data_IF_642868970301
#
_entry.id   IF_642868970301
#
_cell.length_a   1.000
_cell.length_b   1.000
_cell.length_c   1.000
_cell.angle_alpha   90.00
_cell.angle_beta   90.00
_cell.angle_gamma   90.00
#
_symmetry.space_group_name_H-M   'P 1'
#
loop_
_entity.id
_entity.type
_entity.pdbx_description
1 polymer ?
#
# COMPACT_ATOMS: atom_id res chain seq x y z
N UNK A 1 -20.35 -15.90 -5.66
CA UNK A 1 -19.09 -16.24 -6.23
C UNK A 1 -17.92 -14.97 -5.53
N UNK A 2 -17.07 -16.33 -5.63
CA UNK A 2 -16.21 -15.41 -4.64
C UNK A 2 -15.06 -15.62 -5.21
N UNK A 3 -14.35 -13.79 -5.50
CA UNK A 3 -13.27 -13.17 -6.48
C UNK A 3 -11.99 -13.66 -6.07
N UNK A 4 -11.65 -13.77 -5.18
CA UNK A 4 -10.45 -13.94 -4.09
C UNK A 4 -10.10 -15.42 -4.18
N UNK A 5 -11.19 -16.76 -4.61
CA UNK A 5 -10.87 -17.65 -4.63
C UNK A 5 -10.10 -18.02 -6.10
N UNK A 6 -11.04 -17.14 -7.05
CA UNK A 6 -10.66 -16.92 -8.81
C UNK A 6 -9.51 -16.93 -8.59
N UNK A 7 -9.10 -15.13 -8.03
CA UNK A 7 -7.92 -14.78 -8.15
C UNK A 7 -6.32 -15.74 -7.57
N UNK A 8 -6.68 -16.46 -6.68
CA UNK A 8 -5.60 -17.66 -6.63
C UNK A 8 -5.35 -18.81 -7.19
N UNK A 9 -6.69 -19.23 -7.62
CA UNK A 9 -6.50 -20.15 -9.16
C UNK A 9 -6.08 -19.73 -10.50
N UNK A 10 -6.38 -18.49 -11.00
CA UNK A 10 -5.73 -17.94 -11.86
C UNK A 10 -3.89 -17.97 -11.62
N UNK A 11 -3.68 -17.40 -10.69
CA UNK A 11 -2.13 -16.91 -10.27
C UNK A 11 -1.72 -18.58 -10.22
N UNK A 12 -2.40 -19.54 -9.52
CA UNK A 12 -1.28 -20.96 -9.69
C UNK A 12 -1.54 -21.11 -11.09
N UNK A 13 -2.71 -21.31 -12.09
CA UNK A 13 -2.45 -21.99 -13.63
C UNK A 13 -1.75 -20.99 -14.29
N UNK A 14 -1.65 -19.76 -14.32
CA UNK A 14 -0.79 -19.10 -15.22
C UNK A 14 0.48 -19.24 -14.79
N UNK A 15 1.06 -19.83 -13.30
CA UNK A 15 2.79 -20.06 -13.21
C UNK A 15 2.80 -21.89 -14.05
N UNK A 16 1.48 -22.56 -14.31
CA UNK A 16 1.64 -23.67 -15.13
C UNK A 16 2.18 -23.29 -16.08
N UNK A 17 1.79 -22.43 -17.38
CA UNK A 17 1.73 -21.66 -18.70
C UNK A 17 2.44 -20.95 -18.61
N UNK A 18 3.30 -20.04 -17.71
CA UNK A 18 4.34 -19.44 -18.01
C UNK A 18 5.21 -19.40 -16.56
N UNK A 19 6.24 -20.51 -17.21
CA UNK A 19 7.26 -20.88 -15.45
C UNK A 19 7.95 -19.92 -14.98
N UNK A 20 8.00 -18.90 -15.56
CA UNK A 20 8.78 -17.03 -14.80
C UNK A 20 7.64 -16.57 -14.03
N UNK A 21 6.75 -17.10 -14.08
CA UNK A 21 5.47 -15.82 -13.75
C UNK A 21 5.36 -16.36 -12.10
N UNK A 22 5.63 -15.31 -11.27
CA UNK A 22 5.96 -15.61 -9.37
C UNK A 22 4.67 -16.26 -9.01
N UNK A 23 3.70 -16.33 -9.85
CA UNK A 23 2.26 -17.29 -9.14
C UNK A 23 1.97 -16.48 -8.10
N UNK A 24 1.66 -17.29 -6.59
CA UNK A 24 0.85 -16.59 -5.39
C UNK A 24 2.07 -15.17 -5.03
N UNK A 25 3.44 -15.46 -4.75
CA UNK A 25 4.23 -14.92 -4.37
C UNK A 25 4.24 -13.19 -5.27
N UNK A 26 4.02 -13.54 -6.44
CA UNK A 26 3.97 -11.93 -6.96
C UNK A 26 2.67 -11.09 -6.49
N UNK A 27 1.83 -11.90 -6.10
CA UNK A 27 0.97 -11.47 -4.91
C UNK A 27 1.61 -10.53 -4.15
N UNK A 28 2.29 -11.09 -3.08
CA UNK A 28 3.18 -10.24 -2.01
C UNK A 28 3.76 -9.63 -2.17
N UNK A 29 4.58 -9.48 -3.41
CA UNK A 29 5.17 -8.64 -3.93
C UNK A 29 4.74 -6.47 -3.75
N UNK A 30 3.31 -6.98 -4.17
CA UNK A 30 2.69 -5.53 -3.98
C UNK A 30 2.47 -5.15 -2.62
N UNK A 31 2.96 -5.64 -1.59
CA UNK A 31 2.60 -5.76 -0.25
C UNK A 31 3.86 -4.11 0.52
N UNK A 32 4.69 -4.45 0.00
CA UNK A 32 5.90 -3.46 0.90
C UNK A 32 5.10 -2.09 0.06
N UNK A 33 4.92 -1.97 -1.39
CA UNK A 33 4.26 -0.60 -1.51
C UNK A 33 3.15 0.09 -1.10
N UNK A 34 2.18 -0.92 -1.02
CA UNK A 34 0.70 -1.16 0.02
C UNK A 34 1.33 -0.10 0.94
N UNK A 35 2.16 -0.69 2.18
CA UNK A 35 3.04 -0.30 3.33
C UNK A 35 3.28 1.12 3.04
N UNK A 36 4.26 1.61 1.73
CA UNK A 36 4.92 2.78 1.47
C UNK A 36 3.54 3.88 1.46
N UNK A 37 2.31 3.28 0.48
CA UNK A 37 1.23 4.36 0.02
C UNK A 37 0.78 4.68 1.74
N UNK A 38 -0.14 3.60 2.03
CA UNK A 38 -0.19 4.09 3.55
C UNK A 38 0.91 4.92 4.28
N UNK A 39 1.81 4.49 4.59
CA UNK A 39 2.42 5.67 4.80
C UNK A 39 2.71 6.97 4.11
N UNK A 40 2.80 6.91 3.22
CA UNK A 40 2.67 8.77 2.74
C UNK A 40 1.35 9.06 3.38
N UNK A 41 0.31 8.45 3.01
CA UNK A 41 -1.06 8.90 3.10
C UNK A 41 -1.01 9.12 4.56
N UNK A 42 -0.51 8.75 5.63
CA UNK A 42 -0.37 9.13 7.39
C UNK A 42 0.28 10.23 7.44
N UNK A 43 1.59 10.32 6.84
CA UNK A 43 2.83 11.71 6.55
C UNK A 43 1.72 13.10 6.37
N UNK A 44 1.06 12.88 4.94
CA UNK A 44 0.18 14.15 4.78
C UNK A 44 -0.70 13.95 5.51
N UNK A 45 -1.39 13.27 5.76
CA UNK A 45 -2.67 13.93 6.61
C UNK A 45 -2.24 14.27 8.08
N UNK A 46 -0.69 14.11 8.80
CA UNK A 46 -0.33 14.38 9.84
C UNK A 46 0.36 15.66 9.70
N UNK A 47 0.88 16.13 8.18
CA UNK A 47 0.91 17.75 8.04
C UNK A 47 -0.05 18.43 8.08
N UNK A 48 -0.78 18.07 7.34
CA UNK A 48 -2.11 18.85 6.84
C UNK A 48 -2.85 19.00 8.25
N UNK A 49 -2.81 17.67 9.32
CA UNK A 49 -3.87 18.46 10.55
C UNK A 49 -2.77 18.93 11.69
N UNK A 50 -1.53 19.55 11.56
CA UNK A 50 -0.71 20.36 12.03
C UNK A 50 -1.23 21.32 12.91
N UNK A 51 -1.88 21.52 13.45
CA UNK A 51 -2.35 22.85 14.54
C UNK A 51 -1.57 24.11 13.90
N UNK A 52 -1.58 25.03 13.33
CA UNK A 52 -0.43 25.91 13.08
C UNK A 52 -0.19 26.72 14.69
N UNK A 53 0.99 26.20 15.10
CA UNK A 53 1.61 26.80 16.14
C UNK A 53 1.13 28.52 16.59
N UNK A 54 0.54 28.85 16.66
CA UNK A 54 0.37 30.34 17.51
C UNK A 54 0.76 30.83 18.83
N UNK A 55 2.28 30.21 18.47
CA UNK A 55 3.08 30.69 19.52
C UNK A 55 4.27 31.95 19.17
N UNK A 56 3.99 33.09 19.81
CA UNK A 56 4.87 34.20 20.08
C UNK A 56 5.41 34.86 19.58
N UNK A 57 3.97 36.01 19.12
CA UNK A 57 4.69 37.32 19.01
C UNK A 57 5.00 38.22 20.58
N UNK A 58 5.50 37.94 21.51
CA UNK A 58 5.28 38.37 22.86
C UNK A 58 6.70 39.46 22.59
N UNK A 59 7.21 40.25 21.66
CA UNK A 59 8.09 41.12 22.12
C UNK A 59 7.74 42.26 20.72
N UNK A 60 6.87 43.33 21.55
CA UNK A 60 7.56 44.52 21.05
C UNK A 60 6.59 45.59 22.28
#
# INVERSE_FOLDING_TARGET
MDNAGNCNTTASELKKLIPTFGGSAACTWCFPHIINLIEKVHISVSYLLRPADKKSQLIK
#
